data_IF_769220542521
#
_entry.id   IF_769220542521
#
_cell.length_a   1.000
_cell.length_b   1.000
_cell.length_c   1.000
_cell.angle_alpha   90.00
_cell.angle_beta   90.00
_cell.angle_gamma   90.00
#
_symmetry.space_group_name_H-M   'P 1'
#
loop_
_entity.id
_entity.type
_entity.pdbx_description
1 polymer ?
#
# COMPACT_ATOMS: atom_id res chain seq x y z
N UNK A 1 -18.16 1.04 -11.25
CA UNK A 1 -16.53 0.63 -10.67
C UNK A 1 -17.11 0.03 -9.80
N UNK A 2 -16.11 -1.15 -9.34
CA UNK A 2 -16.04 -2.13 -8.77
C UNK A 2 -15.78 -2.09 -7.27
N UNK A 3 -15.04 -1.13 -7.33
CA UNK A 3 -14.08 -0.91 -5.76
C UNK A 3 -13.90 0.70 -5.93
N UNK A 4 -14.71 1.26 -5.57
CA UNK A 4 -14.68 2.84 -5.34
C UNK A 4 -13.97 3.11 -3.76
N UNK A 5 -12.64 3.56 -4.10
CA UNK A 5 -11.75 4.27 -2.90
C UNK A 5 -10.93 5.17 -3.73
N UNK A 6 -10.80 6.28 -2.42
CA UNK A 6 -9.32 7.03 -3.22
C UNK A 6 -8.05 7.40 -3.23
N UNK A 7 -7.92 5.67 -2.94
CA UNK A 7 -6.09 5.24 -2.59
C UNK A 7 -6.32 3.61 -3.05
N UNK A 8 -5.20 2.92 -3.18
CA UNK A 8 -5.01 2.04 -3.16
C UNK A 8 -3.62 1.40 -2.46
N UNK A 9 -3.34 0.42 -1.67
CA UNK A 9 -1.48 0.44 -1.11
C UNK A 9 -1.41 -0.99 -1.61
N UNK A 10 -0.31 -0.87 -2.21
CA UNK A 10 0.15 -2.71 -1.97
C UNK A 10 1.26 -2.69 -1.09
N UNK A 11 0.62 -4.01 -0.30
CA UNK A 11 1.02 -4.70 0.43
C UNK A 11 2.62 -5.37 0.31
N UNK A 12 3.53 -4.90 0.13
CA UNK A 12 5.42 -5.46 -0.23
C UNK A 12 5.32 -5.54 -1.44
N UNK A 13 6.70 -5.96 -1.80
CA UNK A 13 6.82 -6.03 -3.49
C UNK A 13 6.34 -6.75 -4.61
N UNK A 14 5.59 -7.73 -4.10
CA UNK A 14 5.29 -8.77 -5.08
C UNK A 14 3.43 -8.13 -5.51
N UNK A 15 2.86 -7.44 -4.44
CA UNK A 15 1.63 -6.70 -4.76
C UNK A 15 1.72 -5.71 -5.35
N UNK A 16 2.95 -4.84 -5.15
CA UNK A 16 3.42 -3.87 -5.97
C UNK A 16 3.53 -3.56 -7.62
N UNK A 17 4.64 -5.10 -7.56
CA UNK A 17 4.59 -5.28 -9.21
C UNK A 17 3.83 -5.77 -9.50
N UNK A 18 2.80 -6.41 -9.28
CA UNK A 18 1.56 -6.52 -9.99
C UNK A 18 0.81 -5.83 -9.88
N UNK A 19 0.50 -4.69 -9.04
CA UNK A 19 -0.32 -3.52 -9.23
C UNK A 19 0.30 -2.50 -10.70
N UNK A 20 1.46 -3.12 -10.47
CA UNK A 20 2.37 -1.84 -11.66
C UNK A 20 1.91 -2.55 -12.91
N UNK A 21 2.51 -3.63 -13.36
CA UNK A 21 2.01 -4.36 -14.17
C UNK A 21 0.28 -4.48 -15.35
N UNK A 22 -0.25 -3.83 -14.23
CA UNK A 22 -1.79 -3.48 -14.50
C UNK A 22 -1.98 -2.00 -14.24
N UNK A 23 -1.03 -0.89 -14.59
CA UNK A 23 -1.20 0.16 -14.59
C UNK A 23 -2.07 0.54 -13.32
N UNK A 24 -2.09 0.16 -12.10
CA UNK A 24 -2.79 0.84 -10.96
C UNK A 24 -1.70 1.22 -10.00
N UNK A 25 -2.21 2.61 -9.76
CA UNK A 25 -0.94 3.49 -9.50
C UNK A 25 -1.39 3.15 -7.74
N UNK A 26 -0.72 2.65 -7.05
CA UNK A 26 -0.68 2.09 -5.87
C UNK A 26 0.67 3.00 -4.88
N UNK A 27 0.25 3.07 -3.62
CA UNK A 27 1.59 3.56 -2.52
C UNK A 27 2.11 1.85 -2.14
N UNK A 28 3.33 1.55 -2.22
CA UNK A 28 4.12 0.27 -1.55
C UNK A 28 3.77 0.37 -0.29
N UNK A 29 4.01 -0.15 0.34
CA UNK A 29 4.48 0.04 2.16
C UNK A 29 5.06 -1.62 2.22
N UNK A 30 5.60 -1.94 3.48
CA UNK A 30 6.33 -2.84 3.88
C UNK A 30 5.51 -3.83 4.58
N UNK A 31 5.39 -5.21 3.68
CA UNK A 31 4.51 -6.32 4.70
C UNK A 31 4.74 -6.36 6.10
N UNK A 32 4.04 -6.87 6.98
CA UNK A 32 4.20 -6.55 8.11
C UNK A 32 4.79 -7.85 8.38
N UNK A 33 4.76 -9.29 8.02
CA UNK A 33 5.34 -9.82 8.31
C UNK A 33 7.19 -10.02 8.44
N UNK A 34 7.90 -11.38 9.19
CA UNK A 34 9.15 -10.90 9.13
C UNK A 34 10.04 -9.55 9.34
N UNK A 35 9.48 -8.69 10.41
CA UNK A 35 9.94 -8.30 11.21
C UNK A 35 9.80 -6.45 10.71
N UNK A 36 8.49 -6.67 9.61
CA UNK A 36 8.16 -5.43 8.72
C UNK A 36 6.98 -4.49 9.65
N UNK A 37 6.43 -4.88 10.71
CA UNK A 37 5.31 -4.56 11.14
C UNK A 37 5.53 -3.19 11.74
N UNK A 38 6.67 -2.53 12.62
CA UNK A 38 6.56 -1.35 12.77
C UNK A 38 6.83 -0.36 11.59
N UNK A 39 7.54 -0.90 10.89
CA UNK A 39 7.39 0.10 9.37
C UNK A 39 6.31 -0.13 8.75
N UNK A 40 5.37 -0.92 8.58
CA UNK A 40 4.33 -0.76 8.01
C UNK A 40 3.19 0.26 8.62
N UNK A 41 3.28 0.35 9.81
CA UNK A 41 2.48 0.95 11.17
C UNK A 41 2.40 2.61 10.85
N UNK A 42 4.22 2.66 10.55
CA UNK A 42 4.38 4.02 10.09
C UNK A 42 4.15 4.48 8.32
N UNK A 43 4.30 3.45 7.88
CA UNK A 43 4.18 3.77 6.01
C UNK A 43 2.64 4.23 6.32
N UNK A 44 1.76 3.39 7.00
CA UNK A 44 -0.15 3.68 6.65
C UNK A 44 -0.35 4.31 7.58
N UNK A 45 0.08 4.92 8.65
CA UNK A 45 0.31 6.37 9.12
C UNK A 45 0.29 7.62 8.38
N UNK A 46 1.24 7.47 7.65
CA UNK A 46 1.78 8.74 6.80
C UNK A 46 0.71 8.46 5.29
N UNK A 47 0.26 7.15 5.02
CA UNK A 47 -0.99 6.84 3.71
C UNK A 47 -1.94 8.12 4.62
N UNK A 48 -2.77 7.35 5.55
CA UNK A 48 -3.98 7.93 6.06
C UNK A 48 -3.86 9.46 6.60
N UNK A 49 -2.62 10.07 6.95
CA UNK A 49 -2.51 11.52 7.60
C UNK A 49 -2.79 12.33 5.92
N UNK A 50 -2.39 11.79 4.91
CA UNK A 50 -2.25 12.32 3.46
C UNK A 50 -3.96 12.75 2.63
N UNK A 51 -4.53 11.94 3.61
CA UNK A 51 -6.20 11.46 3.06
C UNK A 51 -7.02 12.51 4.07
N UNK A 52 -6.56 13.17 5.17
CA UNK A 52 -7.25 13.86 6.29
C UNK A 52 -6.93 15.45 6.03
#
# INVERSE_FOLDING_TARGET
ELFPCDQVVALGKIAAAQLEELNVDAHCVRHPASGGAKLFRQQIADVVNTLT
#
